data_IF_904450277512
#
_entry.id   IF_904450277512
#
_cell.length_a   1.000
_cell.length_b   1.000
_cell.length_c   1.000
_cell.angle_alpha   90.00
_cell.angle_beta   90.00
_cell.angle_gamma   90.00
#
_symmetry.space_group_name_H-M   'P 1'
#
loop_
_entity.id
_entity.type
_entity.pdbx_description
1 polymer ?
#
# COMPACT_ATOMS: atom_id res chain seq x y z
N UNK A 1 10.08 7.02 -12.51
CA UNK A 1 9.06 7.35 -11.08
C UNK A 1 7.66 7.28 -11.30
N UNK A 2 7.19 7.03 -12.08
CA UNK A 2 5.78 7.55 -12.17
C UNK A 2 4.48 6.48 -11.82
N UNK A 3 3.68 7.93 -11.40
CA UNK A 3 2.36 7.89 -10.94
C UNK A 3 1.82 6.19 -9.98
N UNK A 4 1.18 6.86 -8.97
CA UNK A 4 0.10 6.45 -8.37
C UNK A 4 -0.19 7.06 -7.46
N UNK A 5 -1.53 8.37 -8.37
CA UNK A 5 -2.34 9.04 -7.53
C UNK A 5 -3.16 8.33 -7.15
N UNK A 6 -3.55 7.28 -6.20
CA UNK A 6 -4.69 6.82 -5.26
C UNK A 6 -6.01 8.34 -5.73
N UNK A 7 -6.66 7.60 -6.62
CA UNK A 7 -8.03 8.49 -6.89
C UNK A 7 -9.14 7.90 -5.40
N UNK A 8 -9.13 9.08 -4.55
CA UNK A 8 -10.25 9.24 -3.14
C UNK A 8 -10.94 9.55 -4.16
N UNK A 9 -12.08 8.88 -4.48
CA UNK A 9 -13.45 9.29 -4.82
C UNK A 9 -14.49 8.78 -3.99
N UNK A 10 -14.57 9.67 -2.70
CA UNK A 10 -15.55 10.52 -2.31
C UNK A 10 -16.61 10.81 -3.26
N UNK A 11 -17.54 10.00 -3.56
CA UNK A 11 -18.63 10.64 -4.25
C UNK A 11 -19.20 11.32 -3.18
N UNK A 12 -19.70 12.59 -3.19
CA UNK A 12 -20.14 13.17 -2.05
C UNK A 12 -21.99 12.20 -2.13
N UNK A 13 -22.08 11.78 -0.50
CA UNK A 13 -23.66 11.78 -0.54
C UNK A 13 -24.91 13.13 -0.52
N UNK A 14 -25.28 13.09 -1.86
CA UNK A 14 -26.09 14.17 -2.24
C UNK A 14 -26.94 14.17 -1.01
N UNK A 15 -26.52 14.17 0.35
CA UNK A 15 -27.88 14.32 0.89
C UNK A 15 -28.85 15.66 0.98
N UNK A 16 -29.57 15.99 0.09
CA UNK A 16 -29.88 17.38 -0.48
C UNK A 16 -31.00 17.02 0.33
N UNK A 17 -31.32 16.74 1.79
CA UNK A 17 -32.54 17.04 2.81
C UNK A 17 -32.32 18.69 3.08
N UNK A 18 -32.74 19.32 1.91
CA UNK A 18 -33.25 20.96 2.71
C UNK A 18 -34.30 20.83 3.49
N UNK A 19 -34.71 21.36 4.75
CA UNK A 19 -36.35 21.51 5.07
C UNK A 19 -36.90 22.43 3.95
N UNK A 20 -37.61 21.42 3.62
CA UNK A 20 -38.80 22.87 2.92
C UNK A 20 -39.56 23.05 4.21
N UNK A 21 -39.17 24.40 4.74
CA UNK A 21 -40.55 25.08 5.02
C UNK A 21 -41.28 25.29 4.36
N UNK A 22 -42.71 24.24 4.43
CA UNK A 22 -43.77 24.89 3.92
C UNK A 22 -44.50 25.69 4.07
N UNK A 23 -44.28 26.55 2.80
CA UNK A 23 -45.33 27.86 2.66
C UNK A 23 -46.56 27.87 3.09
N UNK A 24 -47.21 28.14 4.20
CA UNK A 24 -48.23 28.22 4.64
C UNK A 24 -49.04 29.15 3.22
N UNK A 25 -49.34 28.39 2.47
CA UNK A 25 -50.42 28.54 1.32
C UNK A 25 -51.74 28.04 1.78
N UNK A 26 -52.36 28.69 2.50
CA UNK A 26 -53.82 28.28 2.98
C UNK A 26 -54.63 27.81 2.22
N UNK A 27 -54.65 26.57 1.77
CA UNK A 27 -54.87 26.07 0.75
C UNK A 27 -56.68 26.30 0.32
N UNK A 28 -57.15 26.85 -0.23
CA UNK A 28 -58.74 27.21 -0.68
C UNK A 28 -59.64 25.91 0.01
N UNK A 29 -58.94 25.07 -0.72
CA UNK A 29 -59.78 23.81 -0.41
C UNK A 29 -60.23 23.08 0.98
N UNK A 30 -59.62 24.06 2.17
CA UNK A 30 -59.56 23.47 3.31
C UNK A 30 -61.03 24.41 3.67
N UNK A 31 -61.28 25.77 3.34
CA UNK A 31 -62.01 27.05 4.12
C UNK A 31 -63.57 25.81 3.45
N UNK A 32 -63.28 25.16 2.35
CA UNK A 32 -64.18 24.88 2.02
C UNK A 32 -65.06 23.84 2.64
N UNK A 33 -64.16 22.79 3.22
CA UNK A 33 -64.67 21.69 4.83
C UNK A 33 -65.43 22.66 5.62
N UNK A 34 -64.86 23.37 6.08
CA UNK A 34 -65.35 24.03 7.33
C UNK A 34 -66.42 25.25 6.52
N UNK A 35 -67.13 25.72 5.20
CA UNK A 35 -67.84 26.33 5.24
C UNK A 35 -69.21 25.40 4.21
N UNK A 36 -69.17 23.78 4.36
CA UNK A 36 -70.08 22.95 4.09
C UNK A 36 -70.21 22.50 4.82
N UNK A 37 -69.58 22.58 6.85
CA UNK A 37 -70.11 22.02 7.67
C UNK A 37 -71.45 22.97 8.57
N UNK A 38 -72.77 21.93 8.81
CA UNK A 38 -73.56 22.61 9.40
C UNK A 38 -73.27 23.65 10.57
N UNK A 39 -73.64 24.83 10.57
CA UNK A 39 -73.64 25.95 11.61
C UNK A 39 -73.64 25.30 13.05
N UNK A 40 -74.70 24.17 13.62
CA UNK A 40 -74.90 23.51 15.02
C UNK A 40 -73.40 22.44 15.31
N UNK A 41 -72.78 22.21 13.99
CA UNK A 41 -71.95 21.11 14.15
C UNK A 41 -70.39 21.76 14.47
N UNK A 42 -70.24 22.87 13.41
CA UNK A 42 -69.42 24.15 14.09
C UNK A 42 -69.24 24.68 15.41
N UNK A 43 -70.16 24.65 15.68
CA UNK A 43 -70.72 25.32 17.18
C UNK A 43 -69.63 24.31 18.41
N UNK A 44 -70.50 22.99 18.19
CA UNK A 44 -70.14 21.91 18.37
C UNK A 44 -68.46 21.37 18.65
N UNK A 45 -68.09 21.54 17.43
CA UNK A 45 -66.68 21.16 17.20
C UNK A 45 -65.80 22.26 18.12
N UNK A 46 -66.33 23.95 18.30
CA UNK A 46 -65.59 25.13 18.91
C UNK A 46 -65.74 24.72 20.09
N UNK A 47 -66.66 24.00 20.74
CA UNK A 47 -67.12 24.38 21.71
C UNK A 47 -66.53 23.43 22.85
N UNK A 48 -66.44 22.24 22.31
CA UNK A 48 -65.65 20.77 22.59
C UNK A 48 -64.15 20.30 22.21
N UNK A 49 -63.32 20.85 23.14
CA UNK A 49 -62.14 20.18 22.28
C UNK A 49 -61.72 18.37 21.84
N UNK A 50 -62.64 17.81 22.69
CA UNK A 50 -62.39 16.32 22.05
C UNK A 50 -62.56 16.08 20.78
N UNK A 51 -64.30 16.81 20.32
CA UNK A 51 -64.77 17.00 18.84
C UNK A 51 -63.86 17.45 17.61
N UNK A 52 -63.30 18.99 18.52
CA UNK A 52 -62.31 19.55 17.78
C UNK A 52 -60.94 18.58 17.16
N UNK A 53 -60.46 18.07 18.48
CA UNK A 53 -58.92 17.49 18.00
C UNK A 53 -59.95 16.15 16.92
N UNK A 54 -60.96 15.74 17.23
CA UNK A 54 -61.37 14.42 15.95
C UNK A 54 -61.34 15.03 14.67
N UNK A 55 -61.97 16.14 14.76
CA UNK A 55 -62.24 16.68 13.33
C UNK A 55 -60.50 17.55 12.92
N UNK A 56 -59.94 17.39 13.87
CA UNK A 56 -58.39 18.11 13.20
C UNK A 56 -57.72 16.68 12.57
N UNK A 57 -57.73 15.94 13.16
CA UNK A 57 -56.84 14.72 12.93
C UNK A 57 -57.47 14.07 11.69
N UNK A 58 -58.95 14.13 11.50
CA UNK A 58 -59.17 13.46 10.38
C UNK A 58 -59.11 14.69 8.83
N UNK A 59 -58.72 15.83 9.16
CA UNK A 59 -58.12 16.58 7.71
C UNK A 59 -56.97 15.91 7.44
N UNK A 60 -57.53 15.52 6.10
CA UNK A 60 -56.13 14.99 4.74
C UNK A 60 -55.00 15.50 4.84
N UNK A 61 -54.59 16.57 5.22
CA UNK A 61 -53.01 17.11 5.56
C UNK A 61 -52.76 17.18 6.72
N UNK A 62 -53.39 16.68 7.42
CA UNK A 62 -52.58 15.98 9.06
C UNK A 62 -52.60 14.34 9.17
N UNK A 63 -53.90 13.79 8.52
CA UNK A 63 -53.55 12.46 8.11
C UNK A 63 -52.11 12.17 7.11
N UNK A 64 -52.13 12.97 5.91
CA UNK A 64 -50.97 12.50 4.73
C UNK A 64 -49.50 12.98 5.63
N UNK A 65 -49.53 14.01 6.46
CA UNK A 65 -48.21 14.03 7.24
C UNK A 65 -47.98 13.01 8.33
N UNK A 66 -48.87 12.48 9.11
CA UNK A 66 -49.12 11.24 10.31
C UNK A 66 -48.27 10.31 9.38
N UNK A 67 -48.47 9.92 8.03
CA UNK A 67 -48.49 8.99 7.47
C UNK A 67 -47.21 9.23 6.79
N UNK A 68 -46.40 10.28 6.19
CA UNK A 68 -45.20 10.44 5.67
C UNK A 68 -44.13 10.64 6.94
N UNK A 69 -44.20 10.80 8.35
CA UNK A 69 -43.39 10.76 9.52
C UNK A 69 -43.70 9.68 9.70
N UNK A 70 -44.43 8.48 9.79
CA UNK A 70 -44.25 6.89 9.58
C UNK A 70 -43.45 6.53 9.23
N UNK A 71 -43.51 6.50 7.83
CA UNK A 71 -43.18 6.12 7.16
C UNK A 71 -41.19 6.42 6.67
N UNK A 72 -41.33 7.76 7.11
CA UNK A 72 -39.80 8.26 7.46
C UNK A 72 -39.04 7.18 8.74
N UNK A 73 -40.16 7.29 9.71
CA UNK A 73 -39.69 6.18 10.83
C UNK A 73 -38.81 4.94 10.59
N UNK A 74 -40.13 4.51 10.07
CA UNK A 74 -40.09 2.99 9.47
C UNK A 74 -38.49 2.97 8.79
N UNK A 75 -38.72 3.91 7.58
CA UNK A 75 -37.35 4.01 6.95
C UNK A 75 -36.31 3.94 7.29
N UNK A 76 -36.42 5.16 8.17
CA UNK A 76 -34.97 5.38 9.15
C UNK A 76 -34.51 3.96 10.30
N UNK A 77 -35.48 3.39 10.58
CA UNK A 77 -35.48 1.87 11.88
C UNK A 77 -34.71 0.94 10.83
N UNK A 78 -35.57 0.63 9.49
CA UNK A 78 -34.87 -0.45 8.64
C UNK A 78 -33.46 0.04 8.18
N UNK A 79 -32.87 0.96 7.88
CA UNK A 79 -31.62 1.56 7.80
C UNK A 79 -30.46 1.54 8.81
N UNK A 80 -31.07 1.84 9.71
CA UNK A 80 -30.22 1.96 10.89
C UNK A 80 -29.87 0.31 11.10
N UNK A 81 -31.15 -0.51 11.59
CA UNK A 81 -30.60 -2.24 11.35
C UNK A 81 -29.50 -2.84 10.37
N UNK A 82 -30.16 -2.57 9.53
CA UNK A 82 -29.00 -2.64 8.00
C UNK A 82 -27.66 -1.80 8.03
N UNK A 83 -27.74 -1.07 8.25
CA UNK A 83 -26.08 -0.24 8.74
C UNK A 83 -25.50 -0.92 9.84
N UNK A 84 -26.36 -1.26 10.77
CA UNK A 84 -25.51 -2.17 12.47
C UNK A 84 -25.33 -3.50 12.04
N UNK A 85 -26.10 -4.21 11.07
CA UNK A 85 -25.98 -5.64 10.77
C UNK A 85 -24.26 -5.56 9.50
N UNK A 86 -24.42 -4.50 9.22
CA UNK A 86 -22.78 -4.40 8.16
C UNK A 86 -22.14 -4.18 9.03
N UNK A 87 -22.48 -3.41 9.50
CA UNK A 87 -20.86 -2.23 10.66
C UNK A 87 -19.91 -3.50 11.18
N UNK A 88 -20.84 -4.82 11.60
CA UNK A 88 -20.03 -5.79 12.25
C UNK A 88 -18.97 -6.47 11.25
N UNK A 89 -19.23 -6.69 9.82
CA UNK A 89 -18.85 -7.37 8.76
C UNK A 89 -17.84 -6.52 8.64
N UNK A 90 -17.79 -5.01 8.10
CA UNK A 90 -17.07 -3.96 7.68
C UNK A 90 -15.83 -4.18 8.69
N UNK A 91 -15.94 -3.97 10.15
CA UNK A 91 -15.05 -4.31 11.11
C UNK A 91 -13.94 -5.36 10.72
N UNK A 92 -14.95 -6.25 10.57
CA UNK A 92 -14.23 -7.58 10.52
C UNK A 92 -13.26 -7.73 9.48
N UNK A 93 -13.93 -6.78 8.30
CA UNK A 93 -12.60 -7.66 7.08
C UNK A 93 -11.68 -6.42 6.94
N UNK A 94 -11.90 -4.93 7.43
CA UNK A 94 -10.99 -4.03 8.21
C UNK A 94 -9.94 -4.59 8.63
N UNK A 95 -10.33 -5.14 9.75
CA UNK A 95 -9.40 -6.10 10.79
C UNK A 95 -8.00 -7.00 9.95
N UNK A 96 -9.04 -7.85 9.11
CA UNK A 96 -8.40 -8.65 8.53
C UNK A 96 -7.45 -7.81 7.19
N UNK A 97 -7.88 -6.61 6.54
CA UNK A 97 -7.01 -6.05 5.66
C UNK A 97 -6.24 -5.28 6.00
N UNK A 98 -5.86 -4.95 7.57
CA UNK A 98 -5.09 -4.08 8.19
C UNK A 98 -3.92 -5.26 8.44
N UNK A 99 -4.59 -6.78 9.04
CA UNK A 99 -3.43 -7.81 9.34
C UNK A 99 -2.47 -8.42 7.97
N UNK A 100 -3.09 -8.72 7.03
CA UNK A 100 -2.44 -8.43 5.82
C UNK A 100 -1.85 -7.92 5.58
N UNK A 101 -1.93 -6.17 5.59
CA UNK A 101 -0.93 -5.48 5.39
C UNK A 101 0.23 -5.23 6.29
N UNK A 102 -0.06 -5.65 7.27
CA UNK A 102 1.16 -6.04 8.41
C UNK A 102 2.09 -6.88 8.13
N UNK A 103 1.51 -8.04 7.82
CA UNK A 103 2.49 -9.68 6.92
C UNK A 103 2.61 -9.21 5.97
N UNK A 104 2.37 -8.18 5.13
CA UNK A 104 2.83 -7.98 3.65
C UNK A 104 3.98 -7.17 4.03
N UNK A 105 4.06 -5.82 4.89
CA UNK A 105 5.16 -5.13 5.54
C UNK A 105 6.26 -5.82 6.07
N UNK A 106 5.97 -6.49 6.78
CA UNK A 106 7.29 -7.58 7.34
C UNK A 106 7.73 -9.26 6.32
N UNK A 107 7.21 -9.18 5.41
CA UNK A 107 7.51 -9.78 4.45
C UNK A 107 8.35 -9.10 3.25
N UNK A 108 7.82 -7.71 2.95
CA UNK A 108 8.77 -6.77 2.57
C UNK A 108 9.97 -6.23 2.85
N UNK A 109 9.97 -5.63 4.35
CA UNK A 109 11.54 -5.60 5.29
C UNK A 109 12.23 -6.88 5.45
N UNK A 110 11.74 -8.28 5.36
CA UNK A 110 12.88 -9.64 5.23
C UNK A 110 13.33 -9.59 4.32
N UNK A 111 12.48 -9.67 3.20
CA UNK A 111 13.00 -9.42 1.56
C UNK A 111 13.97 -8.53 1.50
N UNK A 112 13.86 -7.59 1.54
CA UNK A 112 14.80 -6.02 1.79
C UNK A 112 16.14 -6.64 2.27
N UNK A 113 16.23 -7.10 3.73
CA UNK A 113 17.43 -7.83 4.74
C UNK A 113 18.07 -8.65 3.22
N UNK A 114 17.14 -9.98 3.24
CA UNK A 114 17.89 -10.95 2.15
C UNK A 114 18.27 -10.24 1.04
N UNK A 115 18.07 -9.52 -0.08
CA UNK A 115 18.36 -8.95 -1.13
C UNK A 115 19.84 -7.96 -0.30
N UNK A 116 19.72 -7.50 0.54
CA UNK A 116 20.63 -6.68 0.78
C UNK A 116 22.26 -7.55 1.42
N UNK A 117 21.48 -8.60 1.67
CA UNK A 117 22.51 -9.44 2.32
C UNK A 117 23.40 -9.60 1.23
N UNK A 118 22.28 -10.59 -0.22
CA UNK A 118 22.81 -11.58 -1.03
C UNK A 118 23.62 -10.61 -1.72
N UNK A 119 23.10 -9.14 -1.99
CA UNK A 119 23.49 -8.21 -2.91
C UNK A 119 25.10 -7.69 -2.33
N UNK A 120 25.55 -7.27 -1.05
CA UNK A 120 26.78 -7.56 -0.15
C UNK A 120 27.98 -8.71 -0.59
N UNK A 121 27.19 -9.75 -0.74
CA UNK A 121 27.89 -11.02 -0.66
C UNK A 121 28.11 -11.22 -2.08
N UNK A 122 27.28 -11.01 -3.77
CA UNK A 122 28.15 -10.96 -4.81
C UNK A 122 28.66 -10.21 -4.77
N UNK A 123 28.57 -8.58 -4.70
CA UNK A 123 29.43 -7.18 -5.07
C UNK A 123 30.87 -7.47 -4.15
N UNK A 124 30.83 -8.25 -2.78
CA UNK A 124 32.10 -8.75 -2.10
C UNK A 124 33.28 -9.50 -2.59
N UNK A 125 32.37 -10.76 -3.06
CA UNK A 125 33.08 -12.05 -3.11
C UNK A 125 33.38 -12.61 -4.34
N UNK A 126 32.08 -12.32 -5.24
CA UNK A 126 31.63 -12.58 -6.61
C UNK A 126 31.62 -11.70 -7.96
N UNK A 127 31.77 -10.43 -7.95
CA UNK A 127 32.00 -9.47 -8.62
C UNK A 127 33.18 -10.22 -9.38
N UNK A 128 32.86 -10.04 -10.44
CA UNK A 128 34.37 -10.81 -11.72
C UNK A 128 35.12 -9.58 -11.41
N UNK A 129 34.62 -8.33 -11.65
CA UNK A 129 35.97 -7.40 -11.35
C UNK A 129 37.11 -7.29 -10.48
N UNK A 130 36.22 -7.09 -9.03
CA UNK A 130 36.95 -7.33 -7.95
C UNK A 130 37.80 -8.66 -8.17
N UNK A 131 36.97 -9.72 -8.39
CA UNK A 131 38.02 -11.01 -8.47
C UNK A 131 39.49 -11.21 -9.54
N UNK A 132 38.67 -10.62 -10.84
CA UNK A 132 39.99 -10.02 -11.90
C UNK A 132 41.12 -9.15 -11.11
N UNK A 133 40.50 -8.23 -10.40
CA UNK A 133 41.98 -7.58 -9.82
C UNK A 133 42.72 -8.00 -9.09
N UNK A 134 41.85 -9.20 -7.90
CA UNK A 134 42.74 -9.82 -6.77
C UNK A 134 43.74 -10.50 -7.70
N UNK A 135 43.46 -11.36 -8.71
CA UNK A 135 44.56 -12.27 -9.49
C UNK A 135 45.17 -11.34 -10.40
N UNK A 136 45.02 -10.21 -11.00
CA UNK A 136 46.07 -9.02 -11.15
C UNK A 136 47.05 -8.82 -10.41
N UNK A 137 46.93 -8.72 -8.86
CA UNK A 137 47.21 -8.16 -8.28
C UNK A 137 48.33 -9.42 -7.34
N UNK A 138 48.05 -10.63 -7.84
CA UNK A 138 48.68 -11.97 -7.34
C UNK A 138 49.55 -12.60 -7.90
N UNK A 139 49.30 -12.23 -9.42
CA UNK A 139 50.28 -12.10 -10.41
C UNK A 139 51.53 -11.02 -10.45
N UNK A 140 51.09 -10.47 -9.93
CA UNK A 140 51.92 -8.92 -9.61
C UNK A 140 52.86 -9.20 -8.35
N UNK A 141 52.60 -9.67 -7.39
CA UNK A 141 53.04 -9.97 -6.36
C UNK A 141 54.11 -11.53 -6.53
N UNK A 142 53.56 -12.39 -7.24
CA UNK A 142 54.61 -13.23 -7.27
C UNK A 142 55.56 -12.97 -8.60
N UNK A 143 55.17 -12.28 -9.64
CA UNK A 143 56.34 -11.73 -9.92
C UNK A 143 57.57 -10.78 -9.25
N UNK A 144 56.88 -9.99 -7.90
CA UNK A 144 57.84 -9.24 -7.11
C UNK A 144 58.58 -10.35 -6.05
N UNK A 145 58.02 -11.14 -6.04
CA UNK A 145 58.34 -11.86 -4.93
C UNK A 145 59.62 -12.94 -5.72
N UNK A 146 59.97 -13.37 -7.08
CA UNK A 146 59.96 -14.09 -8.11
C UNK A 146 61.54 -12.76 -7.90
N UNK A 147 62.01 -11.62 -8.61
CA UNK A 147 62.62 -10.42 -7.62
C UNK A 147 63.28 -10.78 -6.87
N UNK A 148 62.62 -10.51 -5.42
CA UNK A 148 63.39 -10.87 -4.47
C UNK A 148 63.94 -12.38 -4.25
N UNK A 149 63.40 -13.04 -4.84
CA UNK A 149 64.30 -14.49 -4.22
C UNK A 149 65.91 -14.50 -5.59
N UNK A 150 65.46 -13.52 -6.57
CA UNK A 150 67.13 -13.80 -7.39
C UNK A 150 67.52 -12.87 -6.85
N UNK A 151 67.32 -11.14 -6.18
CA UNK A 151 68.00 -10.14 -5.07
C UNK A 151 68.98 -11.44 -3.91
N UNK A 152 68.14 -12.24 -3.21
CA UNK A 152 68.70 -12.84 -1.81
C UNK A 152 69.84 -13.34 -2.37
N UNK A 153 69.65 -14.78 -3.64
CA UNK A 153 70.71 -15.48 -4.65
C UNK A 153 71.94 -14.37 -5.04
N UNK A 154 71.72 -13.58 -5.26
CA UNK A 154 72.81 -12.44 -5.72
C UNK A 154 73.30 -12.00 -4.12
N UNK A 155 72.68 -11.92 -3.37
CA UNK A 155 73.53 -11.42 -2.19
C UNK A 155 74.48 -12.42 -1.17
N UNK A 156 73.95 -13.40 -1.71
CA UNK A 156 74.46 -14.82 -1.51
C UNK A 156 73.98 -15.42 -0.09
N UNK A 157 72.43 -14.95 0.13
CA UNK A 157 71.92 -15.19 1.28
C UNK A 157 70.44 -16.48 0.96
N UNK A 158 70.99 -17.31 0.37
CA UNK A 158 70.48 -18.23 -0.25
C UNK A 158 71.23 -18.93 -1.12
N UNK A 159 71.30 -20.60 -0.88
CA UNK A 159 72.08 -21.18 -1.40
C UNK A 159 71.48 -21.93 -2.69
N UNK A 160 72.41 -22.22 -3.78
CA UNK A 160 71.77 -22.76 -5.21
C UNK A 160 70.76 -23.86 -5.35
N UNK A 161 70.70 -24.84 -4.34
CA UNK A 161 69.30 -25.90 -4.45
C UNK A 161 68.42 -25.04 -4.11
N UNK A 162 68.15 -24.42 -2.57
CA UNK A 162 67.24 -23.46 -2.58
C UNK A 162 66.96 -22.60 -3.11
N UNK A 163 67.81 -21.50 -4.07
CA UNK A 163 67.03 -20.66 -5.20
C UNK A 163 66.65 -21.50 -6.37
N UNK A 164 67.55 -22.24 -7.11
CA UNK A 164 66.31 -22.98 -7.85
C UNK A 164 64.95 -23.86 -7.30
N UNK A 165 64.66 -24.42 -6.21
CA UNK A 165 63.64 -25.01 -5.84
C UNK A 165 62.72 -23.03 -5.56
N UNK A 166 62.77 -22.50 -4.77
CA UNK A 166 61.83 -21.87 -4.00
C UNK A 166 61.62 -20.55 -6.12
N UNK A 167 62.63 -20.50 -6.60
CA UNK A 167 62.33 -19.93 -7.99
C UNK A 167 61.57 -20.19 -8.91
N UNK A 168 61.53 -21.69 -9.42
CA UNK A 168 60.92 -22.22 -10.14
C UNK A 168 59.60 -22.43 -9.66
N UNK A 169 58.98 -22.59 -7.89
CA UNK A 169 57.64 -22.89 -7.55
C UNK A 169 57.23 -21.45 -7.67
N UNK A 170 57.60 -20.14 -7.51
CA UNK A 170 57.43 -19.07 -7.79
C UNK A 170 57.12 -18.97 -9.06
N UNK A 171 58.12 -19.17 -10.14
CA UNK A 171 57.74 -18.40 -11.45
C UNK A 171 56.48 -19.32 -11.92
N UNK A 172 56.29 -20.61 -11.15
CA UNK A 172 55.38 -21.86 -11.95
C UNK A 172 54.01 -21.03 -11.28
N UNK A 173 54.09 -20.43 -10.08
CA UNK A 173 52.82 -19.69 -10.05
C UNK A 173 52.41 -19.00 -10.94
N UNK A 174 53.28 -17.46 -11.01
CA UNK A 174 53.17 -16.50 -11.83
C UNK A 174 52.59 -16.82 -13.69
N UNK A 175 52.93 -17.93 -13.73
CA UNK A 175 52.75 -18.35 -14.96
C UNK A 175 51.17 -19.38 -14.95
N UNK A 176 51.08 -19.90 -13.92
CA UNK A 176 49.71 -20.26 -13.49
C UNK A 176 48.27 -19.36 -13.86
N UNK A 177 48.79 -17.89 -12.89
CA UNK A 177 48.10 -16.92 -12.81
C UNK A 177 48.47 -16.36 -14.07
N UNK A 178 49.23 -15.88 -15.08
CA UNK A 178 49.18 -15.14 -16.08
C UNK A 178 47.85 -15.88 -17.23
N UNK A 179 47.98 -17.44 -17.16
CA UNK A 179 47.26 -18.19 -17.80
C UNK A 179 45.95 -18.19 -17.71
N UNK A 180 45.90 -18.35 -16.52
CA UNK A 180 44.23 -17.83 -15.59
C UNK A 180 43.19 -16.54 -16.00
N UNK A 181 44.72 -15.31 -16.34
CA UNK A 181 44.01 -13.95 -16.82
C UNK A 181 43.99 -13.97 -17.99
N UNK A 182 44.39 -14.65 -19.37
CA UNK A 182 44.62 -15.00 -20.56
C UNK A 182 43.65 -15.22 -20.90
N UNK A 183 42.94 -17.20 -19.93
CA UNK A 183 41.58 -17.50 -20.36
C UNK A 183 40.38 -16.43 -19.74
N UNK A 184 40.58 -15.47 -18.80
CA UNK A 184 39.58 -14.86 -18.74
C UNK A 184 39.03 -13.67 -19.41
N UNK A 185 40.44 -13.32 -20.08
CA UNK A 185 40.10 -12.50 -20.97
C UNK A 185 39.64 -12.84 -22.65
N UNK A 186 39.79 -14.00 -22.57
CA UNK A 186 39.43 -14.66 -23.82
C UNK A 186 38.13 -15.54 -23.74
N UNK A 187 37.59 -15.32 -22.60
CA UNK A 187 36.37 -16.01 -22.26
C UNK A 187 34.80 -14.47 -22.21
N UNK A 188 35.49 -13.28 -21.60
CA UNK A 188 35.08 -12.28 -21.56
C UNK A 188 33.38 -12.28 -22.56
N UNK A 189 32.49 -12.17 -22.58
CA UNK A 189 31.41 -11.96 -23.17
C UNK A 189 31.52 -10.09 -23.48
N UNK A 190 31.77 -9.89 -25.18
CA UNK A 190 31.87 -8.23 -24.79
C UNK A 190 30.26 -8.14 -24.72
N UNK A 191 29.95 -7.46 -23.71
CA UNK A 191 29.14 -6.68 -23.23
C UNK A 191 29.14 -5.45 -23.61
N UNK A 192 28.53 -5.48 -25.03
CA UNK A 192 28.13 -4.38 -25.72
C UNK A 192 27.41 -3.25 -24.51
N UNK A 193 27.65 -2.30 -23.74
CA UNK A 193 26.96 -0.89 -23.66
C UNK A 193 26.44 -0.49 -24.11
N UNK A 194 24.81 -1.13 -24.69
CA UNK A 194 24.04 0.25 -25.13
C UNK A 194 23.39 0.48 -23.56
#
# INVERSE_FOLDING_TARGET
MESNRLSNNNTPVNNSNKPHRAENTLNLNELDIINNLNPDRIYTILTDEEEFEKFFQNLEPVISQKVVVQELKEGNESLAKKNIAKRDSINNLLSEVRQEREKLSSYEHKFEEDFQVQNKIMKSKFQTKPLLTELQSEKAYTDLESERICEKFLKKEINSSDFISQFIDTRKQYYVNSLKLSKFDDNLPVYHNE
#
